data_IF_124932933572
#
_entry.id   IF_124932933572
#
_cell.length_a   1.000
_cell.length_b   1.000
_cell.length_c   1.000
_cell.angle_alpha   90.00
_cell.angle_beta   90.00
_cell.angle_gamma   90.00
#
_symmetry.space_group_name_H-M   'P 1'
#
loop_
_entity.id
_entity.type
_entity.pdbx_description
1 polymer ?
#
# COMPACT_ATOMS: atom_id res chain seq x y z
N UNK A 1 -42.69 -45.82 46.75
CA UNK A 1 -41.37 -45.67 46.23
C UNK A 1 -40.81 -45.11 44.73
N UNK A 2 -41.55 -46.09 44.03
CA UNK A 2 -41.64 -46.58 42.49
C UNK A 2 -41.79 -44.62 41.83
N UNK A 3 -42.28 -44.12 42.05
CA UNK A 3 -42.63 -42.34 41.53
C UNK A 3 -41.37 -40.91 41.87
N UNK A 4 -41.03 -41.61 43.30
CA UNK A 4 -40.12 -40.52 43.82
C UNK A 4 -38.86 -41.14 43.12
N UNK A 5 -38.20 -41.78 42.70
CA UNK A 5 -37.01 -42.56 42.12
C UNK A 5 -37.21 -42.11 40.68
N UNK A 6 -37.99 -42.38 39.91
CA UNK A 6 -37.93 -41.66 38.45
C UNK A 6 -38.39 -40.44 38.64
N UNK A 7 -38.75 -39.24 39.61
CA UNK A 7 -38.44 -38.04 39.43
C UNK A 7 -36.99 -37.74 39.79
N UNK A 8 -36.44 -38.15 40.89
CA UNK A 8 -35.12 -38.04 41.12
C UNK A 8 -34.30 -38.19 39.95
N UNK A 9 -33.72 -39.52 39.59
CA UNK A 9 -33.42 -39.62 38.42
C UNK A 9 -33.89 -38.38 37.06
N UNK A 10 -35.03 -37.95 36.89
CA UNK A 10 -35.28 -37.08 35.61
C UNK A 10 -34.58 -36.11 35.65
N UNK A 11 -34.20 -35.61 37.37
CA UNK A 11 -33.97 -34.37 37.47
C UNK A 11 -32.59 -34.45 37.40
N UNK A 12 -31.54 -35.25 38.19
CA UNK A 12 -30.31 -35.18 37.35
C UNK A 12 -29.92 -35.19 35.76
N UNK A 13 -30.97 -36.51 34.99
CA UNK A 13 -30.76 -35.73 33.88
C UNK A 13 -30.79 -35.25 33.37
N UNK A 14 -31.99 -34.31 33.66
CA UNK A 14 -31.80 -32.86 33.40
C UNK A 14 -30.30 -31.59 33.34
N UNK A 15 -30.21 -32.15 34.59
CA UNK A 15 -29.04 -31.33 34.94
C UNK A 15 -27.99 -31.38 34.62
N UNK A 16 -27.70 -32.66 34.49
CA UNK A 16 -26.75 -33.48 33.48
C UNK A 16 -26.44 -32.73 31.67
N UNK A 17 -27.88 -32.40 31.32
CA UNK A 17 -27.63 -32.03 30.15
C UNK A 17 -27.39 -30.82 30.23
N UNK A 18 -27.95 -29.62 31.17
CA UNK A 18 -28.04 -28.38 31.53
C UNK A 18 -26.59 -28.15 31.43
N UNK A 19 -25.38 -28.91 31.99
CA UNK A 19 -24.18 -28.44 32.81
C UNK A 19 -23.74 -29.14 31.86
N UNK A 20 -23.76 -29.80 31.06
CA UNK A 20 -23.24 -30.34 29.51
C UNK A 20 -23.09 -29.36 28.46
N UNK A 21 -24.49 -29.02 28.29
CA UNK A 21 -24.81 -27.86 27.16
C UNK A 21 -23.96 -26.33 27.87
N UNK A 22 -24.18 -25.87 29.30
CA UNK A 22 -23.40 -24.81 29.35
C UNK A 22 -22.15 -24.95 29.47
N UNK A 23 -21.13 -26.05 29.31
CA UNK A 23 -19.59 -26.69 29.20
C UNK A 23 -19.53 -26.29 28.07
N UNK A 24 -20.10 -26.92 26.65
CA UNK A 24 -20.24 -26.64 25.38
C UNK A 24 -20.12 -25.16 24.89
N UNK A 25 -21.39 -24.44 25.99
CA UNK A 25 -21.40 -22.54 24.98
C UNK A 25 -20.08 -22.39 25.96
N UNK A 26 -19.78 -22.55 26.84
CA UNK A 26 -18.36 -21.86 27.51
C UNK A 26 -17.41 -22.12 26.85
N UNK A 27 -17.26 -23.69 26.47
CA UNK A 27 -15.89 -24.05 25.52
C UNK A 27 -15.78 -23.36 24.28
N UNK A 28 -17.07 -23.33 23.55
CA UNK A 28 -16.85 -22.33 22.45
C UNK A 28 -16.76 -21.16 22.70
N UNK A 29 -17.15 -20.46 23.58
CA UNK A 29 -17.15 -19.01 23.79
C UNK A 29 -15.72 -18.74 23.98
N UNK A 30 -14.84 -19.85 25.06
CA UNK A 30 -12.99 -19.90 25.38
C UNK A 30 -12.53 -20.28 24.69
N UNK A 31 -13.17 -21.01 23.60
CA UNK A 31 -11.70 -20.56 22.21
C UNK A 31 -11.35 -19.88 21.79
N UNK A 32 -10.39 -19.11 22.02
CA UNK A 32 -9.78 -17.99 21.39
C UNK A 32 -9.39 -18.50 20.08
N UNK A 33 -9.96 -18.16 19.36
CA UNK A 33 -9.50 -18.43 18.04
C UNK A 33 -8.23 -17.70 17.87
N UNK A 34 -6.82 -18.62 17.82
CA UNK A 34 -6.25 -17.97 17.13
C UNK A 34 -5.70 -17.37 16.00
N UNK A 35 -5.40 -16.37 15.62
CA UNK A 35 -5.39 -15.53 14.10
C UNK A 35 -4.68 -16.19 13.89
N UNK A 36 -5.07 -16.44 11.80
CA UNK A 36 -5.11 -17.22 11.35
C UNK A 36 -3.33 -16.73 10.66
N UNK A 37 -2.43 -17.70 10.34
CA UNK A 37 -1.00 -17.16 9.98
C UNK A 37 -0.77 -17.32 8.78
N UNK A 38 -1.61 -17.09 7.84
CA UNK A 38 -1.98 -16.24 6.33
C UNK A 38 -3.09 -15.93 6.53
N UNK A 39 -3.41 -14.93 5.33
CA UNK A 39 -4.60 -14.11 5.34
C UNK A 39 -4.71 -13.86 3.77
N UNK A 40 -5.46 -14.43 3.19
CA UNK A 40 -5.66 -15.09 1.45
C UNK A 40 -7.01 -14.43 1.24
N UNK A 41 -6.87 -13.86 0.06
CA UNK A 41 -8.34 -12.75 -0.34
C UNK A 41 -8.51 -12.22 -1.76
N UNK A 42 -8.78 -11.11 -1.90
CA UNK A 42 -9.07 -10.55 -3.22
C UNK A 42 -9.41 -9.35 -2.94
N UNK A 43 -9.17 -8.19 -3.28
CA UNK A 43 -9.63 -6.40 -3.63
C UNK A 43 -10.86 -6.21 -4.37
N UNK A 44 -11.41 -5.71 -3.51
CA UNK A 44 -13.44 -5.87 -4.45
C UNK A 44 -12.73 -4.34 -5.41
N UNK A 45 -12.95 -4.23 -6.00
CA UNK A 45 -13.03 -2.75 -6.71
C UNK A 45 -13.88 -2.48 -7.92
N UNK A 46 -15.23 -3.46 -7.29
CA UNK A 46 -16.37 -2.51 -8.17
C UNK A 46 -17.69 -1.73 -7.71
N UNK A 47 -18.44 -1.13 -7.97
CA UNK A 47 -19.17 -0.07 -7.71
C UNK A 47 -20.52 -0.93 -7.02
N UNK A 48 -20.74 -2.04 -6.79
CA UNK A 48 -21.76 -2.68 -6.08
C UNK A 48 -21.71 -3.64 -5.21
N UNK A 49 -22.86 -2.87 -4.24
CA UNK A 49 -22.44 -4.43 -3.16
C UNK A 49 -23.20 -5.69 -3.65
N UNK A 50 -24.23 -5.64 -4.30
CA UNK A 50 -24.46 -6.70 -4.99
C UNK A 50 -23.62 -7.65 -5.73
N UNK A 51 -22.61 -7.14 -6.18
CA UNK A 51 -21.69 -8.13 -6.80
C UNK A 51 -20.59 -8.44 -5.62
N UNK A 52 -19.76 -7.23 -4.73
CA UNK A 52 -19.27 -7.44 -3.84
C UNK A 52 -19.91 -9.14 -3.16
N UNK A 53 -21.08 -9.05 -3.19
CA UNK A 53 -21.32 -10.06 -2.56
C UNK A 53 -21.37 -11.53 -2.73
N UNK A 54 -21.43 -11.72 -4.56
CA UNK A 54 -21.50 -12.45 -5.41
C UNK A 54 -19.96 -13.00 -5.52
N UNK A 55 -18.81 -11.96 -5.20
CA UNK A 55 -17.62 -12.47 -5.19
C UNK A 55 -17.45 -13.11 -3.66
N UNK A 56 -17.91 -12.50 -2.69
CA UNK A 56 -17.59 -13.56 -1.21
C UNK A 56 -17.76 -14.92 -1.74
N UNK A 57 -19.14 -15.00 -1.81
CA UNK A 57 -19.70 -16.06 -2.67
C UNK A 57 -18.89 -17.51 -2.82
N UNK A 58 -18.55 -16.45 -4.50
CA UNK A 58 -17.59 -17.52 -5.03
C UNK A 58 -16.04 -17.73 -4.78
N UNK A 59 -15.79 -17.33 -3.64
CA UNK A 59 -14.40 -17.32 -2.63
C UNK A 59 -14.03 -17.37 -1.69
N UNK A 60 -15.43 -17.61 -0.56
CA UNK A 60 -15.24 -18.03 0.91
C UNK A 60 -15.12 -19.58 1.10
N UNK A 61 -15.15 -20.22 0.12
CA UNK A 61 -14.43 -21.64 0.58
C UNK A 61 -12.80 -22.11 0.36
N UNK A 62 -12.58 -21.73 0.16
CA UNK A 62 -11.02 -21.18 -0.30
C UNK A 62 -9.91 -19.99 0.03
N UNK A 63 -10.64 -18.71 0.92
CA UNK A 63 -10.69 -17.36 1.00
C UNK A 63 -10.39 -16.95 2.29
N UNK A 64 -9.86 -16.11 2.85
CA UNK A 64 -10.81 -16.04 4.37
C UNK A 64 -10.14 -14.34 4.50
N UNK A 65 -9.70 -13.76 3.31
CA UNK A 65 -9.91 -12.57 3.38
C UNK A 65 -10.79 -11.41 2.28
N UNK A 66 -11.41 -10.35 2.61
CA UNK A 66 -11.90 -9.73 1.66
C UNK A 66 -11.42 -8.19 1.78
N UNK A 67 -11.11 -7.60 0.74
CA UNK A 67 -10.94 -6.04 0.44
C UNK A 67 -11.57 -5.61 0.13
N UNK A 68 -12.20 -4.18 0.88
CA UNK A 68 -13.37 -3.37 -0.61
C UNK A 68 -12.34 -2.24 -0.73
N UNK A 69 -11.63 -2.17 -1.94
CA UNK A 69 -11.49 -1.11 -2.56
C UNK A 69 -11.75 -0.81 -3.75
N UNK A 70 -12.95 -0.44 -3.24
CA UNK A 70 -14.10 0.28 -4.32
C UNK A 70 -14.17 1.72 -4.21
N UNK A 71 -13.95 2.45 -5.48
CA UNK A 71 -13.95 3.94 -5.33
C UNK A 71 -14.93 4.98 -4.87
N UNK A 72 -15.85 4.61 -4.93
CA UNK A 72 -17.51 5.27 -4.47
C UNK A 72 -18.01 4.36 -3.02
N UNK A 73 -17.86 3.46 -3.70
CA UNK A 73 -18.71 2.28 -2.39
C UNK A 73 -18.01 2.27 -0.77
N UNK A 74 -16.06 2.65 -1.06
CA UNK A 74 -15.64 2.84 0.64
C UNK A 74 -15.90 4.20 0.88
N UNK A 75 -17.08 5.35 0.03
CA UNK A 75 -17.01 6.55 0.75
C UNK A 75 -18.54 6.48 1.35
N UNK A 76 -19.10 5.42 1.04
CA UNK A 76 -20.69 4.84 1.82
C UNK A 76 -20.41 3.97 2.83
N UNK A 77 -20.60 4.56 4.18
CA UNK A 77 -20.23 3.80 5.05
C UNK A 77 -21.59 2.87 5.75
N UNK A 78 -22.54 2.91 4.92
CA UNK A 78 -23.96 2.05 5.09
C UNK A 78 -23.27 0.72 4.46
N UNK A 79 -22.62 0.73 3.19
CA UNK A 79 -22.23 -0.03 2.12
C UNK A 79 -21.35 -0.92 2.61
N UNK A 80 -19.62 0.26 2.75
CA UNK A 80 -18.79 -0.36 4.17
C UNK A 80 -19.34 -1.37 4.87
N UNK A 81 -20.31 -0.94 6.02
CA UNK A 81 -21.29 -1.81 6.54
C UNK A 81 -21.80 -2.70 5.90
N UNK A 82 -22.33 -3.09 5.35
CA UNK A 82 -23.01 -4.09 4.96
C UNK A 82 -22.22 -5.31 3.99
N UNK A 83 -21.32 -4.81 3.35
CA UNK A 83 -20.30 -6.04 2.79
C UNK A 83 -19.43 -6.82 3.70
N UNK A 84 -18.87 -5.84 4.89
CA UNK A 84 -18.06 -5.93 5.85
C UNK A 84 -19.18 -6.86 6.51
N UNK A 85 -20.53 -6.96 7.14
CA UNK A 85 -21.22 -7.44 7.91
C UNK A 85 -21.19 -9.05 6.51
N UNK A 86 -21.63 -8.93 5.81
CA UNK A 86 -21.75 -9.93 4.83
C UNK A 86 -20.27 -10.94 4.87
N UNK A 87 -19.33 -10.53 4.44
CA UNK A 87 -18.30 -10.93 4.83
C UNK A 87 -17.64 -11.56 5.66
N UNK A 88 -18.00 -11.08 7.25
CA UNK A 88 -17.92 -11.77 8.75
C UNK A 88 -18.81 -13.06 8.56
N UNK A 89 -19.93 -12.66 8.33
CA UNK A 89 -21.14 -13.83 8.08
C UNK A 89 -21.02 -15.12 7.39
N UNK A 90 -19.89 -14.41 6.24
CA UNK A 90 -19.34 -15.91 5.58
C UNK A 90 -17.96 -16.18 6.03
N UNK A 91 -17.75 -15.75 7.32
CA UNK A 91 -16.34 -16.52 8.04
C UNK A 91 -15.21 -15.61 7.51
N UNK A 92 -14.95 -14.40 6.87
CA UNK A 92 -13.85 -13.88 6.44
C UNK A 92 -13.25 -12.87 7.42
N UNK A 93 -12.23 -12.12 7.18
CA UNK A 93 -11.66 -11.40 7.45
C UNK A 93 -11.66 -9.88 6.35
N UNK A 94 -12.02 -8.61 7.15
CA UNK A 94 -12.74 -7.02 6.63
C UNK A 94 -11.19 -6.51 6.50
N UNK A 95 -10.74 -5.94 5.55
CA UNK A 95 -9.73 -4.48 5.11
C UNK A 95 -10.83 -3.59 4.21
N UNK A 96 -11.05 -2.76 4.98
CA UNK A 96 -11.63 -1.88 4.41
C UNK A 96 -10.59 -0.53 3.82
N UNK A 97 -10.72 -0.06 2.70
CA UNK A 97 -9.82 0.97 2.38
C UNK A 97 -10.88 2.48 2.24
N UNK A 98 -10.19 3.47 3.10
CA UNK A 98 -10.97 4.55 2.60
C UNK A 98 -9.76 5.71 1.82
N UNK A 99 -8.81 5.19 1.03
CA UNK A 99 -8.11 6.84 0.36
C UNK A 99 -7.39 7.38 1.08
N UNK A 100 -7.44 8.75 1.06
CA UNK A 100 -6.92 9.44 1.78
C UNK A 100 -7.94 10.11 2.36
N UNK A 101 -9.12 10.20 2.81
CA UNK A 101 -10.60 10.19 3.40
C UNK A 101 -10.60 9.72 4.81
N UNK A 102 -10.08 10.69 5.55
CA UNK A 102 -10.36 11.07 7.09
C UNK A 102 -11.51 11.88 7.14
N UNK A 103 -12.98 11.67 7.86
CA UNK A 103 -13.44 12.78 8.56
C UNK A 103 -14.06 12.39 9.41
N UNK A 104 -15.01 13.68 10.35
CA UNK A 104 -15.00 13.60 11.66
C UNK A 104 -15.85 12.19 12.17
N UNK A 105 -16.88 11.55 11.41
CA UNK A 105 -17.59 10.48 11.92
C UNK A 105 -16.59 9.38 11.53
N UNK A 106 -15.44 9.50 11.52
CA UNK A 106 -14.73 8.18 11.18
C UNK A 106 -14.31 7.46 12.59
N UNK A 107 -14.33 8.21 13.52
CA UNK A 107 -13.87 7.94 14.73
C UNK A 107 -15.05 7.11 15.14
N UNK A 108 -16.55 7.56 15.23
CA UNK A 108 -17.13 6.77 15.20
C UNK A 108 -17.48 5.42 14.85
N UNK A 109 -17.96 5.79 13.75
CA UNK A 109 -17.73 4.30 12.74
C UNK A 109 -16.72 3.44 13.52
N UNK A 110 -15.34 3.75 13.44
CA UNK A 110 -14.49 2.69 13.58
C UNK A 110 -14.20 2.37 14.90
N UNK A 111 -14.86 2.95 16.13
CA UNK A 111 -15.21 2.41 17.43
C UNK A 111 -16.32 1.32 17.20
N UNK A 112 -17.69 1.86 16.63
CA UNK A 112 -18.55 0.99 15.94
C UNK A 112 -18.26 -0.61 15.43
N UNK A 113 -17.33 0.03 14.38
CA UNK A 113 -17.24 -1.35 13.83
C UNK A 113 -15.89 -2.17 14.35
N UNK A 114 -15.55 -1.99 14.90
CA UNK A 114 -14.35 -2.58 16.17
C UNK A 114 -15.61 -3.72 17.36
N UNK A 115 -16.65 -2.71 18.09
CA UNK A 115 -17.65 -3.13 18.48
C UNK A 115 -18.10 -5.13 17.91
N UNK A 116 -18.46 -4.22 16.75
CA UNK A 116 -19.09 -5.68 16.12
C UNK A 116 -18.59 -6.25 15.37
N UNK A 117 -17.38 -6.10 14.80
CA UNK A 117 -16.61 -7.31 14.12
C UNK A 117 -15.21 -7.64 14.55
N UNK A 118 -14.97 -7.10 15.95
CA UNK A 118 -13.93 -7.39 16.51
C UNK A 118 -12.78 -7.83 15.86
N UNK A 119 -11.92 -9.03 16.17
CA UNK A 119 -10.40 -9.47 15.59
C UNK A 119 -10.98 -9.56 14.07
N UNK A 120 -11.98 -9.64 13.59
CA UNK A 120 -12.45 -9.88 12.37
C UNK A 120 -11.58 -7.95 11.48
N UNK A 121 -12.01 -7.12 11.90
CA UNK A 121 -12.00 -6.18 11.44
C UNK A 121 -9.96 -5.93 11.20
N UNK A 122 -9.67 -6.56 10.61
CA UNK A 122 -8.12 -6.09 10.06
C UNK A 122 -7.12 -4.90 10.56
N UNK A 123 -8.22 -3.93 10.38
CA UNK A 123 -7.31 -2.68 10.24
C UNK A 123 -7.91 -1.68 8.84
N UNK A 124 -7.47 -0.40 8.90
CA UNK A 124 -8.22 0.27 8.17
C UNK A 124 -6.70 0.10 6.87
N UNK A 125 -7.47 0.38 5.31
CA UNK A 125 -6.32 0.41 4.46
C UNK A 125 -6.59 1.86 4.20
N UNK A 126 -5.53 2.57 4.75
CA UNK A 126 -5.16 4.21 4.01
C UNK A 126 -4.02 4.44 2.97
N UNK A 127 -4.86 5.30 2.61
CA UNK A 127 -3.91 5.53 1.00
C UNK A 127 -2.88 4.69 0.08
N UNK A 128 -3.62 4.38 -1.08
CA UNK A 128 -2.71 3.94 -1.85
C UNK A 128 -1.51 4.36 -2.38
N UNK A 129 -0.61 3.46 -2.78
CA UNK A 129 0.85 3.97 -3.44
C UNK A 129 1.56 5.64 -3.16
N UNK A 130 1.39 5.99 -1.38
CA UNK A 130 1.96 7.03 -0.96
C UNK A 130 3.15 7.35 -1.68
N UNK A 131 4.24 6.67 -1.97
CA UNK A 131 5.49 6.78 -2.05
C UNK A 131 6.19 6.62 -3.60
N UNK A 132 5.44 5.35 -4.13
CA UNK A 132 6.23 4.75 -5.31
C UNK A 132 5.60 5.00 -6.66
N UNK A 133 4.88 4.27 -7.41
CA UNK A 133 4.74 4.31 -8.86
C UNK A 133 2.87 4.85 -8.73
N UNK A 134 3.02 6.22 -8.48
CA UNK A 134 1.57 6.96 -8.51
C UNK A 134 0.94 6.33 -10.19
N UNK A 135 0.24 5.75 -9.75
CA UNK A 135 -0.39 5.35 -11.18
C UNK A 135 -2.13 6.64 -10.94
N UNK A 136 -2.37 7.22 -9.58
CA UNK A 136 -3.02 8.44 -10.02
C UNK A 136 -1.84 9.50 -10.39
N UNK A 137 -2.67 10.21 -10.75
CA UNK A 137 -1.95 11.52 -11.67
C UNK A 137 -0.84 12.75 -10.86
N UNK A 138 -1.36 12.79 -9.14
CA UNK A 138 -0.65 13.68 -8.50
C UNK A 138 -0.78 13.43 -6.98
N UNK A 139 0.27 13.54 -6.47
CA UNK A 139 0.07 14.44 -4.63
C UNK A 139 0.32 15.35 -4.64
N UNK A 140 -0.19 16.00 -3.33
CA UNK A 140 -0.51 16.63 -2.81
C UNK A 140 0.32 17.24 -1.32
N UNK A 141 1.02 17.85 -1.27
CA UNK A 141 1.93 18.41 0.30
C UNK A 141 1.24 19.98 0.36
N UNK A 142 1.66 20.00 1.68
CA UNK A 142 1.31 21.32 2.41
C UNK A 142 2.79 21.86 2.87
N UNK A 143 3.22 22.89 2.55
CA UNK A 143 4.29 23.62 3.30
C UNK A 143 3.66 24.12 4.86
N UNK A 144 4.05 23.89 6.09
CA UNK A 144 3.61 24.01 6.95
C UNK A 144 4.13 25.24 7.67
N UNK A 145 4.92 25.61 6.87
CA UNK A 145 5.80 26.84 7.36
C UNK A 145 5.11 27.98 6.78
N UNK A 146 5.04 27.92 5.13
CA UNK A 146 4.43 28.67 4.07
C UNK A 146 2.93 28.70 3.70
N UNK A 147 2.53 27.65 4.42
CA UNK A 147 0.94 27.59 4.02
C UNK A 147 0.66 27.14 2.68
N UNK A 148 1.80 27.15 1.38
CA UNK A 148 1.84 27.33 0.31
C UNK A 148 1.42 25.39 -0.17
N UNK A 149 1.25 25.37 -1.57
CA UNK A 149 0.26 23.82 -2.14
C UNK A 149 1.75 23.55 -2.89
N UNK A 150 2.30 22.12 -2.80
CA UNK A 150 3.11 21.73 -3.31
C UNK A 150 2.40 20.47 -4.08
N UNK A 151 2.51 20.41 -5.41
CA UNK A 151 1.90 18.72 -6.66
C UNK A 151 3.09 18.32 -6.80
N UNK A 152 2.79 17.12 -6.60
CA UNK A 152 3.63 15.99 -7.46
C UNK A 152 3.19 15.02 -8.13
N UNK A 153 3.68 15.37 -9.72
CA UNK A 153 2.95 14.65 -10.85
C UNK A 153 3.51 13.30 -10.85
N UNK A 154 2.71 12.13 -11.51
CA UNK A 154 3.29 11.02 -11.51
C UNK A 154 4.57 11.26 -12.61
N UNK A 155 4.50 12.35 -13.18
CA UNK A 155 5.76 12.40 -14.49
C UNK A 155 7.08 13.07 -13.48
N UNK A 156 6.91 13.37 -12.43
CA UNK A 156 8.01 13.82 -11.63
C UNK A 156 8.26 15.22 -11.78
N UNK A 157 7.18 16.33 -12.55
CA UNK A 157 7.42 17.45 -12.23
C UNK A 157 6.65 18.01 -10.72
N UNK A 158 6.63 19.30 -10.46
CA UNK A 158 6.43 19.86 -9.11
C UNK A 158 5.62 20.87 -9.02
N UNK A 159 4.66 20.93 -8.77
CA UNK A 159 3.99 22.82 -9.06
C UNK A 159 3.88 23.03 -7.25
N UNK A 160 4.63 24.46 -7.15
CA UNK A 160 4.28 25.11 -6.20
C UNK A 160 3.06 26.18 -6.18
N UNK A 161 2.23 26.16 -5.42
CA UNK A 161 1.58 27.19 -5.83
C UNK A 161 1.28 27.99 -4.30
N UNK A 162 1.64 28.75 -4.25
CA UNK A 162 2.00 29.94 -3.46
C UNK A 162 0.38 30.92 -2.88
N UNK A 163 0.36 30.91 -1.63
CA UNK A 163 -0.74 31.47 -1.40
C UNK A 163 -1.68 33.10 -2.10
N UNK A 164 -0.67 34.19 -2.44
CA UNK A 164 -0.91 34.50 -3.15
C UNK A 164 -1.54 34.97 -5.07
N UNK A 165 -1.74 33.25 -4.81
CA UNK A 165 -1.74 32.98 -6.06
C UNK A 165 -0.76 32.53 -7.63
N UNK A 166 0.67 32.92 -7.15
CA UNK A 166 1.36 32.38 -7.85
C UNK A 166 1.60 30.98 -8.51
N UNK A 167 2.05 30.43 -9.75
CA UNK A 167 1.78 28.92 -9.77
C UNK A 167 3.18 29.11 -10.60
N UNK A 168 4.22 28.27 -9.72
CA UNK A 168 5.49 27.64 -10.58
C UNK A 168 5.28 26.15 -10.65
N UNK A 169 5.98 25.94 -12.46
CA UNK A 169 5.88 24.36 -12.34
C UNK A 169 7.54 24.24 -12.68
N UNK A 170 8.14 23.36 -12.12
CA UNK A 170 9.38 22.97 -12.32
C UNK A 170 9.39 21.74 -13.04
N UNK A 171 9.55 21.83 -14.35
CA UNK A 171 9.44 20.50 -15.16
C UNK A 171 10.63 19.85 -15.15
N UNK A 172 10.26 18.42 -15.56
CA UNK A 172 11.39 17.18 -14.55
C UNK A 172 12.42 16.97 -15.91
N UNK A 173 12.75 17.96 -16.75
CA UNK A 173 13.82 18.66 -17.85
C UNK A 173 14.54 18.89 -17.15
N UNK A 174 14.11 20.36 -16.42
CA UNK A 174 14.95 21.21 -15.53
C UNK A 174 14.29 22.91 -16.08
N UNK A 175 13.12 23.01 -16.71
CA UNK A 175 12.96 23.94 -17.17
C UNK A 175 11.53 24.00 -15.90
N UNK A 176 11.83 25.52 -15.91
CA UNK A 176 10.53 26.51 -14.94
C UNK A 176 10.08 27.39 -15.41
N UNK A 177 8.64 27.29 -15.36
CA UNK A 177 7.44 27.93 -15.78
C UNK A 177 6.98 28.30 -14.48
N UNK A 178 6.35 30.06 -14.65
CA UNK A 178 6.28 30.61 -13.60
C UNK A 178 4.75 31.51 -14.64
N UNK A 179 3.68 31.11 -14.02
CA UNK A 179 2.29 32.14 -13.40
C UNK A 179 2.25 32.72 -12.57
N UNK A 180 2.03 34.05 -13.02
CA UNK A 180 1.18 35.27 -11.79
C UNK A 180 0.14 35.62 -12.33
N UNK A 181 -1.19 35.27 -11.30
CA UNK A 181 -2.10 36.39 -11.34
C UNK A 181 -2.25 37.51 -11.82
N UNK A 182 -3.14 38.15 -12.29
CA UNK A 182 -3.47 39.85 -12.96
C UNK A 182 -3.13 40.28 -11.50
N UNK A 183 -2.55 41.86 -11.44
CA UNK A 183 -2.88 43.07 -10.45
C UNK A 183 -3.55 42.79 -9.77
N UNK A 184 -3.95 43.00 -8.97
CA UNK A 184 -5.19 42.91 -7.94
C UNK A 184 -6.07 44.31 -8.66
N UNK A 185 -7.14 44.58 -8.45
CA UNK A 185 -7.66 45.69 -9.75
C UNK A 185 -7.87 45.52 -10.98
N UNK A 186 -6.99 44.76 -11.74
CA UNK A 186 -7.26 44.25 -12.93
C UNK A 186 -8.03 43.84 -13.54
N UNK A 187 -8.75 43.85 -14.74
CA UNK A 187 -10.15 43.47 -15.43
C UNK A 187 -9.37 42.48 -16.01
N UNK A 188 -8.10 42.00 -16.42
CA UNK A 188 -7.70 41.17 -17.22
C UNK A 188 -8.07 39.54 -16.22
N UNK A 189 -8.39 38.24 -16.83
CA UNK A 189 -9.04 37.12 -15.75
C UNK A 189 -7.53 36.03 -16.48
N UNK A 190 -6.62 37.13 -17.33
CA UNK A 190 -5.18 35.88 -17.99
C UNK A 190 -4.25 36.36 -17.04
N UNK A 191 -3.37 35.51 -16.51
CA UNK A 191 -1.81 35.37 -15.65
C UNK A 191 -1.08 35.47 -16.62
N UNK A 192 -0.06 36.40 -16.34
CA UNK A 192 1.46 36.54 -17.06
C UNK A 192 2.25 35.30 -16.95
N UNK A 193 2.71 35.11 -17.62
CA UNK A 193 3.78 33.85 -18.12
C UNK A 193 5.18 33.79 -18.68
N UNK A 194 6.18 33.00 -18.09
CA UNK A 194 7.74 33.40 -18.83
C UNK A 194 8.09 32.23 -17.80
N UNK A 195 8.77 30.98 -19.28
CA UNK A 195 9.52 30.07 -18.90
C UNK A 195 11.14 30.73 -19.40
N UNK A 196 11.54 29.81 -18.14
CA UNK A 196 12.93 29.68 -17.73
C UNK A 196 13.50 28.53 -17.95
N UNK A 197 14.58 28.55 -19.38
CA UNK A 197 15.50 27.28 -19.40
C UNK A 197 16.20 27.07 -18.56
N UNK A 198 16.91 25.70 -17.99
CA UNK A 198 17.70 25.07 -17.79
C UNK A 198 19.13 25.78 -18.28
N UNK A 199 19.46 25.93 -19.89
CA UNK A 199 20.08 26.65 -20.95
C UNK A 199 20.24 28.31 -20.20
N UNK A 200 19.72 29.08 -19.21
CA UNK A 200 19.80 29.92 -18.49
C UNK A 200 18.82 30.92 -19.66
N UNK A 201 18.15 30.55 -20.98
CA UNK A 201 17.19 31.22 -21.97
C UNK A 201 15.64 31.59 -20.88
N UNK A 202 15.15 32.89 -21.17
CA UNK A 202 14.39 33.24 -20.85
C UNK A 202 13.32 33.86 -21.91
N UNK A 203 11.95 33.05 -21.90
CA UNK A 203 10.80 33.20 -22.71
C UNK A 203 9.67 33.37 -21.99
N UNK A 204 9.33 34.83 -22.52
CA UNK A 204 8.29 35.32 -22.27
C UNK A 204 7.24 35.25 -23.46
N UNK A 205 6.11 34.28 -22.37
CA UNK A 205 4.69 33.63 -22.90
C UNK A 205 3.71 34.48 -23.50
N UNK A 206 3.74 35.45 -21.70
CA UNK A 206 2.73 35.96 -21.26
C UNK A 206 3.12 37.02 -20.59
N UNK A 207 3.23 38.55 -20.98
CA UNK A 207 4.32 40.16 -20.39
C UNK A 207 3.10 39.93 -19.05
N UNK A 208 4.42 40.23 -18.27
CA UNK A 208 3.61 41.23 -17.07
C UNK A 208 3.61 42.54 -16.84
N UNK A 209 2.55 42.84 -16.94
CA UNK A 209 2.68 44.77 -16.85
C UNK A 209 3.49 45.55 -16.02
N UNK A 210 4.00 44.51 -14.92
CA UNK A 210 4.51 45.61 -13.44
C UNK A 210 6.13 44.18 -13.71
N UNK A 211 6.31 43.62 -15.02
CA UNK A 211 6.97 42.52 -14.58
C UNK A 211 6.73 41.61 -13.45
N UNK A 212 7.15 40.43 -13.86
CA UNK A 212 7.62 39.35 -12.96
C UNK A 212 8.18 39.19 -11.73
N UNK A 213 7.33 38.60 -10.62
CA UNK A 213 8.06 38.76 -9.29
C UNK A 213 9.80 38.45 -9.07
N UNK A 214 9.81 37.12 -10.11
CA UNK A 214 10.89 36.26 -10.12
C UNK A 214 11.53 36.94 -11.57
N UNK A 215 13.34 37.51 -11.40
CA UNK A 215 13.48 37.50 -12.37
C UNK A 215 14.76 36.38 -13.11
N UNK A 216 15.57 35.50 -12.44
CA UNK A 216 16.24 34.52 -12.72
C UNK A 216 15.47 33.18 -12.48
N UNK A 217 16.11 32.20 -13.06
CA UNK A 217 16.39 30.41 -13.08
C UNK A 217 17.00 30.33 -11.81
N UNK A 218 17.66 30.96 -11.21
CA UNK A 218 18.47 30.80 -9.85
C UNK A 218 17.44 31.08 -8.39
N UNK A 219 16.88 32.01 -8.37
CA UNK A 219 15.88 32.84 -7.75
C UNK A 219 14.56 31.73 -7.70
N UNK A 220 14.54 31.34 -8.33
CA UNK A 220 13.12 30.32 -8.57
C UNK A 220 14.01 28.51 -8.06
N UNK A 221 14.77 28.55 -8.68
CA UNK A 221 15.50 27.06 -8.04
C UNK A 221 15.68 26.98 -6.61
N UNK A 222 16.08 28.33 -5.71
CA UNK A 222 16.65 28.44 -4.71
C UNK A 222 15.44 27.86 -3.79
N UNK A 223 13.95 28.30 -4.59
CA UNK A 223 12.64 28.59 -3.74
C UNK A 223 12.29 27.07 -3.81
N UNK A 224 13.07 26.03 -5.09
CA UNK A 224 12.25 25.05 -5.31
C UNK A 224 11.98 23.89 -4.11
N UNK A 225 10.63 23.16 -3.65
CA UNK A 225 10.47 22.00 -3.18
C UNK A 225 10.98 20.95 -3.91
N UNK A 226 11.80 19.84 -2.11
CA UNK A 226 12.41 19.03 -2.31
C UNK A 226 13.74 19.10 -3.16
N UNK A 227 14.37 19.90 -2.82
CA UNK A 227 16.19 20.49 -3.34
C UNK A 227 16.51 19.26 -3.30
N UNK A 228 16.76 17.98 -2.31
CA UNK A 228 17.11 17.09 -2.46
C UNK A 228 16.64 15.83 -1.69
N UNK A 229 17.54 14.66 -1.98
CA UNK A 229 16.96 13.08 -1.36
C UNK A 229 16.64 13.51 -0.08
N UNK A 230 17.12 14.21 1.39
CA UNK A 230 16.77 13.84 2.78
C UNK A 230 15.70 14.80 3.06
N UNK A 231 15.80 15.75 1.87
CA UNK A 231 14.36 17.18 2.26
C UNK A 231 13.46 15.69 1.72
N UNK A 232 13.20 15.72 0.23
CA UNK A 232 12.23 14.47 0.06
C UNK A 232 11.62 13.53 0.70
N UNK A 233 12.72 12.60 1.63
CA UNK A 233 12.47 11.83 2.47
C UNK A 233 11.32 12.41 3.64
N UNK A 234 11.93 13.38 4.21
CA UNK A 234 11.22 13.96 5.37
C UNK A 234 9.79 14.39 4.54
N UNK A 235 9.79 15.01 3.80
CA UNK A 235 8.52 15.56 3.19
C UNK A 235 7.74 14.47 3.21
N UNK A 236 7.99 13.23 2.64
CA UNK A 236 7.28 12.01 2.42
C UNK A 236 6.65 11.55 3.66
N UNK A 237 7.60 11.28 4.87
CA UNK A 237 7.60 10.74 6.25
C UNK A 237 6.04 11.60 6.76
N UNK A 238 6.16 12.98 6.56
CA UNK A 238 5.29 13.52 7.26
C UNK A 238 4.38 14.28 6.78
N UNK A 239 3.93 14.02 5.27
CA UNK A 239 2.51 14.16 4.53
C UNK A 239 1.64 13.91 5.10
N UNK A 240 1.67 12.37 5.77
CA UNK A 240 0.06 11.45 6.53
C UNK A 240 0.10 11.04 7.89
N UNK A 241 1.60 11.67 8.46
CA UNK A 241 1.37 11.23 10.03
C UNK A 241 -0.01 11.91 10.73
N UNK A 242 -0.16 12.72 10.55
CA UNK A 242 -1.20 13.11 11.87
C UNK A 242 -2.44 11.98 11.93
N UNK A 243 -3.00 11.59 10.04
CA UNK A 243 -3.76 10.82 9.96
C UNK A 243 -3.41 9.58 10.25
N UNK A 244 -2.50 9.07 9.78
CA UNK A 244 -2.33 7.63 10.17
C UNK A 244 -1.87 7.68 11.83
N UNK A 245 -1.50 9.26 12.44
CA UNK A 245 -1.27 8.73 14.18
C UNK A 245 -2.57 8.83 14.37
N UNK A 246 -4.00 9.23 14.37
CA UNK A 246 -5.08 9.04 14.55
C UNK A 246 -5.70 7.92 14.58
N UNK A 247 -5.46 7.39 13.18
CA UNK A 247 -5.61 6.21 12.76
C UNK A 247 -5.27 5.26 14.08
N UNK A 248 -4.01 4.89 14.01
CA UNK A 248 -3.22 3.88 15.05
C UNK A 248 -3.38 4.13 16.80
N UNK A 249 -4.18 5.05 16.76
CA UNK A 249 -4.88 5.64 18.21
C UNK A 249 -5.96 4.32 18.64
N UNK A 250 -6.40 3.87 16.82
CA UNK A 250 -7.53 3.13 17.33
C UNK A 250 -7.50 1.32 16.76
N UNK A 251 -6.60 1.38 15.63
CA UNK A 251 -6.80 0.03 14.87
C UNK A 251 -5.35 -0.01 13.93
N UNK A 252 -4.80 -0.70 13.23
CA UNK A 252 -3.99 -1.18 12.63
C UNK A 252 -4.05 -0.46 11.11
N UNK A 253 -3.10 0.14 10.53
CA UNK A 253 -3.07 1.34 9.76
C UNK A 253 -2.16 0.20 8.41
N UNK A 254 -3.11 -0.01 7.25
CA UNK A 254 -2.64 -0.57 6.14
C UNK A 254 -2.17 0.56 4.98
N UNK A 255 -0.91 -0.07 4.61
CA UNK A 255 -1.12 0.87 2.92
C UNK A 255 -0.56 -0.42 2.23
N UNK A 256 -0.84 -0.19 0.67
CA UNK A 256 -0.02 -0.46 -0.58
C UNK A 256 0.82 0.30 -1.68
N UNK A 257 1.91 -0.35 -2.15
CA UNK A 257 2.84 0.63 -2.74
C UNK A 257 3.49 -0.47 -3.61
N UNK A 258 4.05 -0.01 -5.37
CA UNK A 258 4.95 -0.24 -5.82
C UNK A 258 6.32 -0.10 -5.75
N UNK A 259 6.79 0.25 -4.27
CA UNK A 259 8.04 0.11 -3.92
C UNK A 259 8.10 1.27 -2.81
N UNK A 260 9.29 2.10 -2.43
CA UNK A 260 9.49 2.63 -1.32
C UNK A 260 9.06 2.17 0.07
N UNK A 261 8.53 1.02 0.27
CA UNK A 261 8.03 0.65 1.40
C UNK A 261 8.82 0.37 2.97
N UNK A 262 10.44 0.60 2.89
CA UNK A 262 11.37 1.20 3.91
C UNK A 262 10.64 2.28 4.39
N UNK A 263 10.47 3.50 3.81
CA UNK A 263 9.53 4.88 3.85
C UNK A 263 7.80 4.97 4.27
N UNK A 264 7.23 3.96 4.02
CA UNK A 264 5.90 3.27 4.46
C UNK A 264 5.91 3.27 5.90
N UNK A 265 6.77 2.13 6.22
CA UNK A 265 6.97 1.77 7.45
C UNK A 265 7.56 2.90 8.45
N UNK A 266 8.25 3.82 8.15
CA UNK A 266 9.03 4.87 8.56
C UNK A 266 7.71 6.00 8.93
N UNK A 267 6.85 6.00 7.86
CA UNK A 267 5.74 7.05 8.11
C UNK A 267 4.79 6.30 8.61
N UNK A 268 5.02 5.27 9.45
CA UNK A 268 4.01 5.23 10.31
C UNK A 268 2.97 3.96 10.39
N UNK A 269 2.79 3.42 8.95
CA UNK A 269 2.01 2.46 8.77
C UNK A 269 2.44 0.79 9.45
N UNK A 270 1.51 -0.27 9.89
CA UNK A 270 1.57 -1.05 10.81
C UNK A 270 1.46 -2.74 9.55
N UNK A 271 1.47 -2.34 8.43
CA UNK A 271 1.19 -3.28 7.71
C UNK A 271 1.80 -2.36 5.80
N UNK A 272 2.63 -2.91 5.16
CA UNK A 272 2.44 -2.93 3.73
C UNK A 272 2.62 -3.91 3.07
N UNK A 273 1.46 -3.98 1.68
CA UNK A 273 1.05 -4.71 0.82
C UNK A 273 1.83 -4.27 -0.38
N UNK A 274 2.71 -4.80 -1.04
CA UNK A 274 3.64 -4.78 -2.17
C UNK A 274 2.96 -5.25 -3.50
N UNK A 275 2.75 -4.56 -4.38
CA UNK A 275 1.72 -4.54 -5.88
C UNK A 275 3.09 -5.10 -6.15
N UNK A 276 2.92 -6.43 -6.59
CA UNK A 276 3.40 -7.06 -7.30
C UNK A 276 2.87 -7.45 -8.39
N UNK A 277 3.92 -6.66 -9.86
CA UNK A 277 3.17 -6.61 -11.01
C UNK A 277 3.83 -5.75 -12.25
N UNK A 278 3.57 -5.52 -13.07
CA UNK A 278 4.42 -4.76 -14.22
C UNK A 278 5.33 -5.56 -15.10
N UNK A 279 5.17 -6.76 -15.04
CA UNK A 279 5.99 -7.65 -15.76
C UNK A 279 7.38 -7.19 -14.92
N UNK A 280 7.60 -6.94 -13.84
CA UNK A 280 8.64 -6.76 -13.15
C UNK A 280 9.32 -8.27 -12.16
N UNK A 281 10.44 -8.22 -11.63
CA UNK A 281 10.92 -9.19 -11.02
C UNK A 281 10.58 -9.47 -9.62
N UNK A 282 9.42 -11.09 -9.40
CA UNK A 282 8.98 -11.01 -8.66
C UNK A 282 10.35 -10.96 -7.40
N UNK A 283 11.32 -11.63 -7.62
CA UNK A 283 12.35 -11.51 -6.22
C UNK A 283 12.43 -10.12 -5.92
N UNK A 284 13.22 -9.28 -6.87
CA UNK A 284 13.82 -8.32 -6.56
C UNK A 284 12.42 -7.32 -5.85
N UNK A 285 11.12 -7.44 -6.08
CA UNK A 285 10.25 -6.54 -5.32
C UNK A 285 10.17 -7.23 -4.03
N UNK A 286 10.33 -8.69 -4.18
CA UNK A 286 10.07 -9.61 -2.71
C UNK A 286 11.21 -8.51 -2.06
N UNK A 287 12.51 -8.69 -2.50
CA UNK A 287 13.63 -8.39 -1.12
C UNK A 287 13.42 -7.16 -1.10
N UNK A 288 12.98 -6.22 -1.84
CA UNK A 288 12.77 -4.66 -1.30
C UNK A 288 11.81 -4.77 -0.18
N UNK A 289 10.15 -5.45 -0.29
CA UNK A 289 9.19 -5.64 0.46
C UNK A 289 9.78 -6.01 1.75
N UNK A 290 10.74 -7.59 1.76
CA UNK A 290 10.83 -8.28 2.65
C UNK A 290 11.77 -7.79 3.57
N UNK A 291 13.42 -7.03 3.05
CA UNK A 291 14.22 -6.26 3.63
C UNK A 291 13.78 -4.93 4.83
N UNK A 292 12.84 -4.24 3.96
CA UNK A 292 12.55 -3.12 5.10
C UNK A 292 11.09 -3.99 6.19
N UNK A 293 10.16 -4.74 5.85
CA UNK A 293 9.71 -5.26 6.52
C UNK A 293 10.27 -6.02 7.85
N UNK A 294 11.20 -6.56 7.57
CA UNK A 294 12.20 -7.48 8.76
C UNK A 294 13.05 -6.23 9.27
N UNK A 295 13.68 -5.20 8.81
CA UNK A 295 14.59 -4.87 9.62
C UNK A 295 13.57 -3.84 10.33
N UNK A 296 12.45 -3.22 10.19
CA UNK A 296 11.76 -2.63 11.14
C UNK A 296 10.46 -3.29 11.59
N UNK A 297 11.16 -5.24 12.09
CA UNK A 297 9.88 -6.03 13.01
C UNK A 297 8.37 -5.67 12.04
N UNK A 298 8.13 -5.69 11.32
CA UNK A 298 6.95 -5.48 10.83
C UNK A 298 6.27 -6.10 9.66
N UNK A 299 4.89 -6.70 10.00
CA UNK A 299 3.94 -7.49 8.99
C UNK A 299 3.52 -7.05 7.77
N UNK A 300 3.82 -8.12 6.79
CA UNK A 300 3.78 -7.62 5.35
C UNK A 300 3.15 -8.20 4.47
N UNK A 301 2.49 -7.89 3.14
CA UNK A 301 1.74 -9.03 2.39
C UNK A 301 2.03 -8.44 0.87
N UNK A 302 1.54 -9.16 -0.30
CA UNK A 302 1.37 -9.15 -1.60
C UNK A 302 -0.20 -8.87 -1.75
N UNK A 303 -0.47 -7.83 -2.96
CA UNK A 303 -1.44 -7.75 -3.88
C UNK A 303 -0.66 -7.83 -5.13
N UNK A 304 -1.25 -9.15 -6.07
CA UNK A 304 -0.78 -9.63 -7.34
C UNK A 304 -1.58 -8.74 -8.06
N UNK A 305 -0.94 -8.24 -8.84
CA UNK A 305 -1.93 -6.59 -9.83
C UNK A 305 -1.32 -7.10 -11.37
N UNK A 306 -1.61 -6.01 -12.15
CA UNK A 306 -1.61 -5.63 -13.21
C UNK A 306 0.10 -6.23 -14.07
N UNK A 307 0.05 -7.51 -14.93
CA UNK A 307 1.10 -7.46 -16.02
C UNK A 307 1.56 -6.96 -16.89
N UNK A 308 -0.10 -6.77 -17.82
CA UNK A 308 -0.46 -5.80 -19.14
C UNK A 308 -1.67 -5.10 -18.78
N UNK A 309 -1.27 -4.20 -20.10
CA UNK A 309 -2.09 -2.94 -20.00
C UNK A 309 -3.58 -3.32 -21.08
N UNK A 310 -3.67 -4.59 -21.23
CA UNK A 310 -4.94 -5.07 -21.47
C UNK A 310 -5.56 -6.07 -20.85
N UNK A 311 -7.27 -6.15 -20.72
CA UNK A 311 -7.83 -6.86 -20.17
C UNK A 311 -6.99 -8.86 -20.51
N UNK A 312 -7.19 -9.17 -19.37
CA UNK A 312 -7.35 -9.49 -18.31
C UNK A 312 -6.37 -8.79 -17.21
N UNK A 313 -5.63 -7.61 -18.04
CA UNK A 313 -4.26 -7.07 -16.89
C UNK A 313 -3.74 -7.92 -16.51
N UNK A 314 -4.21 -8.70 -15.24
CA UNK A 314 -3.63 -9.81 -14.73
C UNK A 314 -2.59 -10.66 -15.77
N UNK A 315 -2.08 -11.59 -14.78
CA UNK A 315 -1.07 -12.94 -15.45
C UNK A 315 -1.49 -14.21 -15.60
N UNK A 316 -1.37 -15.43 -16.31
CA UNK A 316 -2.27 -16.89 -16.46
C UNK A 316 -2.33 -17.11 -14.56
N UNK A 317 -3.12 -17.99 -14.81
CA UNK A 317 -3.67 -18.69 -13.44
C UNK A 317 -2.09 -19.57 -12.80
N UNK A 318 -1.49 -20.04 -13.82
CA UNK A 318 0.07 -20.48 -13.18
C UNK A 318 1.02 -19.55 -12.51
N UNK A 319 0.90 -18.57 -13.42
CA UNK A 319 2.51 -17.44 -13.25
C UNK A 319 1.37 -16.83 -11.61
N UNK A 320 0.29 -16.79 -11.27
CA UNK A 320 -0.36 -15.80 -9.95
C UNK A 320 -0.34 -16.87 -8.83
N UNK A 321 -0.43 -18.10 -9.27
CA UNK A 321 -0.13 -19.08 -7.89
C UNK A 321 1.33 -19.13 -7.61
N UNK A 322 1.90 -19.26 -8.77
CA UNK A 322 3.67 -19.14 -8.49
C UNK A 322 4.04 -17.91 -7.59
N UNK A 323 3.70 -16.87 -7.64
CA UNK A 323 3.98 -15.55 -7.34
C UNK A 323 3.44 -15.55 -5.76
N UNK A 324 2.27 -16.19 -5.53
CA UNK A 324 1.75 -16.45 -4.23
C UNK A 324 2.71 -17.34 -3.44
N UNK A 325 2.53 -18.44 -3.74
CA UNK A 325 3.53 -19.17 -3.23
C UNK A 325 5.04 -18.92 -2.92
N UNK A 326 5.54 -18.07 -3.52
CA UNK A 326 6.56 -17.80 -3.53
C UNK A 326 6.74 -16.41 -2.33
N UNK A 327 5.95 -15.99 -2.43
CA UNK A 327 5.67 -14.46 -1.30
C UNK A 327 5.66 -15.10 0.03
N UNK A 328 4.66 -16.77 0.28
CA UNK A 328 4.49 -17.27 1.32
C UNK A 328 5.67 -17.78 1.70
N UNK A 329 6.54 -18.21 1.08
CA UNK A 329 8.03 -19.55 1.30
C UNK A 329 8.61 -18.14 1.57
N UNK A 330 8.76 -17.21 1.23
CA UNK A 330 9.58 -15.62 1.72
C UNK A 330 9.04 -14.98 3.28
N UNK A 331 7.39 -15.26 3.40
CA UNK A 331 7.07 -15.02 5.00
C UNK A 331 5.67 -13.74 4.84
N UNK A 332 5.68 -13.79 3.74
CA UNK A 332 4.52 -12.95 3.46
C UNK A 332 3.24 -13.25 4.16
N UNK A 333 2.45 -12.73 5.13
CA UNK A 333 1.31 -12.77 5.74
C UNK A 333 0.02 -12.38 4.92
N UNK A 334 -0.11 -11.43 4.54
CA UNK A 334 -1.41 -11.64 3.50
C UNK A 334 -0.94 -11.33 2.11
N UNK A 335 -1.98 -11.88 1.58
CA UNK A 335 -1.98 -12.33 0.14
C UNK A 335 -3.41 -12.07 -0.65
N UNK A 336 -3.17 -11.30 -1.62
CA UNK A 336 -4.42 -10.47 -2.37
C UNK A 336 -4.68 -10.70 -3.62
N UNK A 337 -5.84 -10.92 -4.50
CA UNK A 337 -5.54 -10.52 -5.92
C UNK A 337 -6.68 -9.47 -5.87
N UNK A 338 -5.74 -8.87 -6.68
CA UNK A 338 -6.31 -7.16 -7.39
C UNK A 338 -7.72 -7.49 -8.30
N UNK A 339 -9.07 -7.59 -8.28
CA UNK A 339 -9.58 -7.88 -9.09
C UNK A 339 -10.49 -5.86 -9.38
N UNK A 340 -9.89 -5.79 -10.58
CA UNK A 340 -9.76 -4.11 -11.53
C UNK A 340 -11.43 -4.16 -11.98
N UNK A 341 -12.09 -3.33 -11.63
CA UNK A 341 -13.49 -3.19 -12.21
C UNK A 341 -13.75 -2.03 -13.49
N UNK A 342 -13.86 -1.97 -14.37
CA UNK A 342 -14.57 -0.54 -15.22
C UNK A 342 -15.70 -1.05 -15.64
N UNK A 343 -16.29 0.10 -16.93
CA UNK A 343 -17.82 0.31 -16.78
C UNK A 343 -18.10 -0.98 -17.97
N UNK A 344 -17.32 -2.42 -18.51
CA UNK A 344 -17.47 -3.07 -19.19
C UNK A 344 -16.76 -4.55 -18.59
N UNK A 345 -16.92 -3.88 -17.08
CA UNK A 345 -15.81 -5.43 -16.42
C UNK A 345 -17.09 -6.64 -16.50
N UNK A 346 -17.41 -7.80 -16.59
CA UNK A 346 -18.35 -8.76 -15.67
C UNK A 346 -18.17 -8.68 -14.91
N UNK A 347 -19.61 -9.81 -13.75
CA UNK A 347 -19.69 -9.99 -12.98
C UNK A 347 -18.32 -9.89 -11.40
N UNK A 348 -17.63 -10.44 -12.23
CA UNK A 348 -16.19 -10.43 -11.52
C UNK A 348 -14.89 -9.62 -12.07
N UNK A 349 -15.11 -8.74 -12.57
CA UNK A 349 -14.31 -7.48 -12.56
C UNK A 349 -13.54 -8.33 -13.97
N UNK A 350 -12.05 -8.08 -13.54
CA UNK A 350 -10.78 -8.56 -14.70
C UNK A 350 -10.85 -10.09 -14.28
N UNK A 351 -11.56 -10.57 -12.98
CA UNK A 351 -10.81 -12.08 -13.22
C UNK A 351 -11.61 -13.11 -14.21
N UNK A 352 -10.31 -14.35 -14.17
CA UNK A 352 -11.09 -15.25 -15.10
C UNK A 352 -10.94 -16.64 -14.43
N UNK A 353 -11.86 -17.35 -14.72
CA UNK A 353 -11.85 -18.95 -13.86
C UNK A 353 -10.51 -19.37 -13.22
N UNK A 354 -9.99 -19.28 -13.95
CA UNK A 354 -7.89 -19.54 -13.88
C UNK A 354 -7.01 -18.77 -12.63
N UNK A 355 -7.95 -17.65 -12.38
CA UNK A 355 -7.67 -16.89 -11.30
C UNK A 355 -8.17 -17.56 -10.32
N UNK A 356 -9.70 -17.58 -10.21
CA UNK A 356 -10.03 -18.47 -9.01
C UNK A 356 -9.57 -19.82 -9.06
N UNK A 357 -9.19 -20.56 -9.78
CA UNK A 357 -8.32 -21.63 -9.71
C UNK A 357 -7.39 -21.58 -8.99
N UNK A 358 -6.19 -20.45 -9.49
CA UNK A 358 -5.11 -20.59 -8.66
C UNK A 358 -4.87 -20.09 -7.21
N UNK A 359 -6.29 -19.18 -6.58
CA UNK A 359 -6.13 -18.78 -5.21
C UNK A 359 -6.65 -20.23 -4.71
N UNK A 360 -7.41 -20.93 -5.37
CA UNK A 360 -8.20 -22.29 -4.72
C UNK A 360 -6.88 -23.25 -4.31
N UNK A 361 -6.24 -23.50 -5.95
CA UNK A 361 -4.84 -24.04 -5.73
C UNK A 361 -3.85 -23.48 -3.92
N UNK A 362 -3.88 -22.19 -4.50
CA UNK A 362 -2.60 -21.78 -3.37
C UNK A 362 -3.32 -21.76 -1.76
N UNK A 363 -4.66 -22.00 -1.76
CA UNK A 363 -5.26 -22.55 -0.39
C UNK A 363 -4.60 -23.67 0.13
N UNK A 364 -5.09 -24.63 -0.95
CA UNK A 364 -5.19 -26.12 -0.51
C UNK A 364 -3.94 -26.42 -0.53
N UNK A 365 -3.22 -26.20 -1.49
CA UNK A 365 -1.89 -27.44 -1.91
C UNK A 365 -0.46 -26.48 -0.80
N UNK A 366 -0.29 -25.15 -0.62
CA UNK A 366 0.28 -24.14 -0.05
C UNK A 366 0.06 -24.21 1.82
N UNK A 367 -1.72 -23.27 1.80
CA UNK A 367 -1.42 -22.75 2.67
C UNK A 367 -2.14 -24.19 4.06
N UNK A 368 -3.19 -25.06 3.71
CA UNK A 368 -3.10 -25.99 4.65
C UNK A 368 -2.42 -27.15 4.37
N UNK A 369 -1.65 -27.08 3.31
CA UNK A 369 -0.56 -27.85 3.32
C UNK A 369 0.81 -28.04 4.47
N UNK A 370 0.67 -29.17 5.48
CA UNK A 370 1.87 -28.80 6.58
C UNK A 370 3.38 -28.83 5.97
N UNK A 371 3.68 -29.42 5.11
CA UNK A 371 4.57 -29.64 4.26
C UNK A 371 5.66 -28.59 3.78
N UNK A 372 4.59 -27.38 3.61
CA UNK A 372 5.39 -26.29 2.58
C UNK A 372 4.90 -25.36 3.85
N UNK A 373 6.32 -24.75 4.33
CA UNK A 373 6.30 -23.82 5.68
C UNK A 373 6.88 -22.39 4.99
N UNK A 374 5.57 -21.30 5.35
CA UNK A 374 5.77 -20.17 5.33
C UNK A 374 7.20 -19.59 5.58
N UNK A 375 7.53 -18.96 5.47
CA UNK A 375 9.16 -18.39 5.30
C UNK A 375 9.77 -19.30 5.60
N UNK A 376 10.12 -20.22 4.82
CA UNK A 376 10.92 -21.40 4.96
C UNK A 376 12.40 -20.56 3.92
N UNK A 377 12.08 -19.51 3.13
CA UNK A 377 12.98 -18.79 2.39
C UNK A 377 13.48 -17.70 3.17
N UNK A 378 14.78 -17.50 4.15
CA UNK A 378 15.56 -16.50 4.79
C UNK A 378 16.25 -15.55 3.74
N UNK A 379 16.44 -14.63 4.03
CA UNK A 379 17.35 -13.71 3.55
C UNK A 379 18.77 -14.20 4.36
N UNK A 380 20.27 -14.02 3.90
CA UNK A 380 21.26 -14.24 4.44
C UNK A 380 22.00 -13.37 3.96
N UNK A 381 22.08 -12.88 2.61
CA UNK A 381 22.62 -11.75 2.08
C UNK A 381 21.74 -10.25 1.70
N UNK A 382 22.47 -9.05 1.96
CA UNK A 382 21.52 -8.04 1.92
C UNK A 382 22.10 -6.87 1.05
N UNK A 383 21.35 -6.47 0.14
CA UNK A 383 21.99 -5.01 -0.88
C UNK A 383 21.60 -3.72 -0.10
N UNK A 384 22.86 -3.02 0.26
CA UNK A 384 22.34 -1.65 1.52
C UNK A 384 22.19 -0.35 0.75
N UNK A 385 21.11 0.25 0.74
CA UNK A 385 21.40 1.35 -0.13
C UNK A 385 21.80 2.76 0.90
N UNK A 386 22.02 3.76 0.14
CA UNK A 386 22.33 4.59 1.29
C UNK A 386 21.16 5.29 1.80
N UNK A 387 21.48 6.23 3.00
CA UNK A 387 19.96 6.82 3.89
C UNK A 387 19.26 6.96 2.62
N UNK A 388 18.27 7.53 3.30
CA UNK A 388 16.89 8.30 1.99
C UNK A 388 17.03 8.07 0.62
N UNK A 389 17.19 7.13 0.18
CA UNK A 389 17.32 7.11 -1.49
C UNK A 389 15.99 6.37 -1.82
N UNK A 390 14.96 7.16 -2.11
CA UNK A 390 13.94 6.59 -2.25
C UNK A 390 13.66 5.87 -3.68
N UNK A 391 14.47 4.83 -3.83
CA UNK A 391 14.19 4.16 -5.35
C UNK A 391 13.86 3.05 -5.36
N UNK A 392 12.65 2.69 -6.39
CA UNK A 392 11.99 1.80 -6.19
C UNK A 392 12.35 0.41 -6.95
N UNK A 393 13.79 0.41 -7.28
CA UNK A 393 14.31 -0.25 -8.54
C UNK A 393 13.87 -1.14 -9.61
N UNK A 394 12.77 -0.65 -9.84
CA UNK A 394 12.11 -0.92 -11.16
C UNK A 394 12.49 -1.76 -12.50
N UNK A 395 13.62 -0.58 -12.77
CA UNK A 395 14.47 -0.38 -14.11
C UNK A 395 15.82 0.05 -13.74
N UNK A 396 16.72 0.36 -14.02
CA UNK A 396 18.04 0.78 -14.13
C UNK A 396 17.64 2.57 -14.24
N UNK A 397 17.19 2.92 -14.96
CA UNK A 397 16.74 4.22 -14.77
C UNK A 397 15.54 4.58 -13.91
N UNK A 398 14.81 3.93 -13.27
CA UNK A 398 13.78 4.25 -12.99
C UNK A 398 14.43 5.45 -11.60
N UNK A 399 13.14 6.65 -11.82
CA UNK A 399 13.57 7.95 -10.81
C UNK A 399 13.54 7.69 -9.32
N UNK A 400 14.53 8.00 -9.21
CA UNK A 400 14.89 8.24 -7.02
C UNK A 400 13.46 9.52 -7.17
N UNK A 401 12.72 8.88 -5.95
CA UNK A 401 11.39 9.90 -5.37
C UNK A 401 10.45 9.79 -6.23
N UNK A 402 10.53 9.67 -7.36
CA UNK A 402 9.65 10.00 -8.61
C UNK A 402 9.79 11.15 -9.12
N UNK A 403 10.79 12.20 -8.49
CA UNK A 403 10.92 13.26 -9.25
C UNK A 403 12.93 13.52 -9.66
N UNK A 404 13.82 12.96 -8.80
CA UNK A 404 15.11 12.98 -9.43
C UNK A 404 15.40 11.78 -10.64
N UNK A 405 16.03 12.24 -11.44
CA UNK A 405 16.92 11.65 -12.58
C UNK A 405 17.71 10.42 -11.95
N UNK A 406 17.52 9.39 -12.57
CA UNK A 406 18.47 8.53 -12.19
C UNK A 406 20.37 8.82 -12.37
N UNK A 407 21.51 8.59 -11.66
CA UNK A 407 22.43 9.20 -11.37
C UNK A 407 23.21 8.21 -11.82
N UNK A 408 24.83 8.01 -11.39
CA UNK A 408 25.81 7.11 -11.93
C UNK A 408 25.77 6.19 -10.53
N UNK A 409 24.96 7.01 -9.17
CA UNK A 409 24.74 5.55 -7.71
C UNK A 409 23.70 5.10 -8.00
N UNK A 410 22.15 5.43 -9.21
CA UNK A 410 21.81 4.46 -9.41
C UNK A 410 22.27 3.41 -10.19
N UNK A 411 22.87 3.40 -11.38
CA UNK A 411 23.45 2.27 -11.91
C UNK A 411 24.26 1.46 -11.02
N UNK A 412 25.11 2.13 -10.07
CA UNK A 412 26.37 1.03 -9.44
C UNK A 412 24.70 0.33 -8.69
N UNK A 413 23.88 1.19 -8.16
CA UNK A 413 23.34 0.24 -7.04
C UNK A 413 22.45 -0.82 -7.80
N UNK A 414 21.71 -0.73 -9.42
CA UNK A 414 21.16 -1.66 -10.39
C UNK A 414 22.71 -2.64 -10.20
N UNK A 415 23.52 -2.46 -10.43
CA UNK A 415 24.54 -3.96 -11.02
C UNK A 415 24.55 -4.80 -9.66
N UNK A 416 24.71 -3.98 -8.45
CA UNK A 416 25.05 -4.47 -7.30
C UNK A 416 23.83 -5.66 -6.90
N UNK A 417 22.20 -5.00 -7.10
CA UNK A 417 21.40 -5.80 -6.41
C UNK A 417 21.00 -6.95 -7.95
N UNK A 418 21.54 -6.48 -9.24
CA UNK A 418 21.41 -7.54 -9.87
C UNK A 418 22.41 -9.15 -9.87
N UNK A 419 23.56 -8.32 -9.41
CA UNK A 419 24.39 -9.10 -8.96
C UNK A 419 24.55 -10.02 -7.53
N UNK A 420 23.73 -9.29 -7.22
CA UNK A 420 23.30 -10.15 -5.36
C UNK A 420 22.13 -11.01 -5.64
N UNK A 421 20.98 -10.47 -6.71
CA UNK A 421 19.97 -11.41 -6.91
C UNK A 421 20.35 -12.56 -7.84
N UNK A 422 21.48 -12.30 -8.73
CA UNK A 422 22.10 -13.42 -9.27
C UNK A 422 22.35 -15.08 -8.82
N UNK A 423 23.33 -14.47 -7.65
CA UNK A 423 23.99 -15.36 -6.95
C UNK A 423 23.48 -15.99 -5.46
N UNK A 424 21.94 -15.09 -5.01
CA UNK A 424 21.66 -15.68 -3.60
C UNK A 424 20.18 -15.70 -4.51
N UNK A 425 19.65 -15.30 -5.09
CA UNK A 425 18.20 -15.57 -5.48
C UNK A 425 16.86 -15.15 -4.65
N UNK A 426 15.85 -15.58 -4.23
CA UNK A 426 15.34 -15.04 -3.34
C UNK A 426 16.07 -14.71 -1.70
N UNK A 427 16.99 -14.92 -1.10
CA UNK A 427 17.88 -15.00 -0.37
C UNK A 427 18.65 -13.96 0.04
N UNK A 428 18.33 -12.70 -0.68
CA UNK A 428 18.45 -11.43 -0.82
C UNK A 428 17.50 -10.56 -0.01
N UNK A 429 18.41 -9.33 0.91
CA UNK A 429 17.02 -8.71 0.83
C UNK A 429 17.96 -7.16 0.55
N UNK A 430 16.85 -5.97 0.39
CA UNK A 430 17.36 -5.00 0.10
C UNK A 430 16.69 -3.82 0.80
N UNK A 431 17.92 -3.30 1.80
CA UNK A 431 17.59 -2.75 3.42
C UNK A 431 18.54 -1.02 3.26
N UNK A 432 18.06 -0.05 4.28
CA UNK A 432 18.63 1.29 4.00
C UNK A 432 19.78 1.10 4.89
N UNK A 433 21.01 1.91 4.70
CA UNK A 433 22.25 2.52 5.74
C UNK A 433 21.26 3.66 6.81
N UNK A 434 20.40 3.27 7.65
CA UNK A 434 19.83 3.74 8.34
C UNK A 434 20.11 3.57 9.79
N UNK A 435 21.06 4.36 10.23
CA UNK A 435 21.80 3.98 12.11
C UNK A 435 20.99 3.33 13.09
N UNK A 436 19.73 3.77 12.53
CA UNK A 436 18.11 3.25 13.36
C UNK A 436 18.29 1.91 13.86
N UNK A 437 18.30 1.17 12.44
CA UNK A 437 18.47 -0.38 12.71
C UNK A 437 19.59 -0.91 11.83
N UNK A 438 19.92 -1.77 13.09
CA UNK A 438 21.17 -2.84 13.34
C UNK A 438 21.31 -3.86 12.38
N UNK A 439 22.46 -4.35 11.35
CA UNK A 439 22.12 -4.48 10.06
C UNK A 439 22.54 -6.35 10.79
N UNK A 440 21.01 -7.17 10.57
CA UNK A 440 21.36 -8.58 11.34
C UNK A 440 22.87 -9.24 11.48
N UNK A 441 23.03 -10.30 12.09
CA UNK A 441 24.05 -10.91 11.75
C UNK A 441 24.09 -12.23 11.04
N UNK A 442 22.57 -12.82 10.48
CA UNK A 442 22.42 -13.60 9.79
C UNK A 442 22.89 -12.98 8.49
N UNK A 443 22.91 -11.83 8.29
CA UNK A 443 23.16 -11.44 6.48
C UNK A 443 24.94 -11.44 6.68
N UNK A 444 25.31 -12.74 6.30
CA UNK A 444 26.91 -13.30 5.92
C UNK A 444 27.29 -12.16 4.67
N UNK A 445 26.28 -12.05 3.69
CA UNK A 445 27.09 -11.06 2.73
C UNK A 445 26.62 -9.96 2.63
N UNK A 446 27.37 -8.80 2.27
CA UNK A 446 26.55 -7.48 2.37
C UNK A 446 27.17 -7.20 0.93
N UNK A 447 26.54 -6.36 0.25
CA UNK A 447 26.57 -6.00 -0.82
C UNK A 447 26.54 -4.20 -0.35
N UNK A 448 27.22 -3.38 -0.58
CA UNK A 448 26.93 -1.85 -0.35
C UNK A 448 27.78 -1.09 -1.64
N UNK A 449 27.92 0.24 -1.80
CA UNK A 449 28.73 0.82 -2.82
C UNK A 449 29.91 1.20 -2.34
N UNK A 450 30.18 1.17 -0.59
CA UNK A 450 31.39 1.48 0.00
C UNK A 450 32.10 0.61 0.63
N UNK A 451 31.27 -0.79 0.52
CA UNK A 451 32.18 -2.27 1.04
C UNK A 451 31.91 -3.22 -0.25
#
# INVERSE_FOLDING_TARGET
>A
MKKKHFAVTATIIIVIVLLSSLFVINYHLSLKVEPPHAYVGIAYCGDSVTQGKLLIDKVKGYTNLFVLQSGLLQRDLDCVNELGDYAIDAGMYFLPYFGNFIQESFSVWLESAKTKWGDRLLGVYYTDEPGGKMLDDYVKYKDNTTGDSITKTRYGDVVLQKLNGIVINYEFDGDIRLSEPPPAGSNSDINSEVLFRADGTVEIIKDAPKGFSYKTYQELYEIRPFKDIDETAQRFLYRDSDNIDFLKNSTKVFTSDYGLYWFDYLAGYDVVLGQIGWNLSVNQQLSLLRGAANMQQKDWGVIITWKYQTHPYLDNGTEIFSQLQTAYECGAKYFVLFNYYDSNSGTYGTMLEEHFQALSSFWHDVVENPQIIQGSVKADSAVVFPKNYGWGTRWEEDKVWGIFKADEQTKQLWALTQTAISKHKLNVDIIFDDTEFSIPASYVNIYSLNK
#
